data_IF_396065357761
#
_entry.id   IF_396065357761
#
_cell.length_a   1.000
_cell.length_b   1.000
_cell.length_c   1.000
_cell.angle_alpha   90.00
_cell.angle_beta   90.00
_cell.angle_gamma   90.00
#
_symmetry.space_group_name_H-M   'P 1'
#
loop_
_entity.id
_entity.type
_entity.pdbx_description
1 polymer ?
#
# COMPACT_ATOMS: atom_id res chain seq x y z
N UNK A 1 -0.27 20.35 -8.23
CA UNK A 1 -0.64 21.58 -9.31
C UNK A 1 -2.37 21.48 -9.31
N UNK A 2 -2.60 22.52 -8.18
CA UNK A 2 -2.97 23.78 -8.41
C UNK A 2 -2.79 24.50 -9.61
N UNK A 3 -3.50 24.20 -10.66
CA UNK A 3 -3.72 24.93 -11.64
C UNK A 3 -4.88 25.34 -11.70
N UNK A 4 -6.56 24.65 -11.19
CA UNK A 4 -7.36 25.07 -11.69
C UNK A 4 -8.77 25.53 -10.80
N UNK A 5 -7.92 25.72 -9.62
CA UNK A 5 -9.30 25.87 -8.36
C UNK A 5 -10.20 27.13 -8.59
N UNK A 6 -9.22 28.46 -9.39
CA UNK A 6 -9.41 29.82 -8.85
C UNK A 6 -10.41 30.53 -10.05
N UNK A 7 -11.22 29.04 -11.09
CA UNK A 7 -11.80 29.69 -12.00
C UNK A 7 -13.22 29.54 -11.96
N UNK A 8 -14.55 29.83 -10.57
CA UNK A 8 -15.52 29.57 -10.55
C UNK A 8 -16.03 30.06 -9.39
N UNK A 9 -15.62 32.02 -9.25
CA UNK A 9 -16.30 32.76 -8.19
C UNK A 9 -17.68 32.83 -9.07
N UNK A 10 -18.88 32.12 -8.21
CA UNK A 10 -20.15 31.94 -8.28
C UNK A 10 -20.60 30.93 -8.33
N UNK A 11 -20.83 30.12 -8.18
CA UNK A 11 -22.45 29.34 -8.40
C UNK A 11 -22.48 28.20 -7.19
N UNK A 12 -23.48 28.08 -6.35
CA UNK A 12 -23.83 26.83 -5.69
C UNK A 12 -22.75 25.51 -4.73
N UNK A 13 -23.14 25.97 -3.58
CA UNK A 13 -22.96 24.94 -2.60
C UNK A 13 -23.07 23.22 -3.32
N UNK A 14 -21.87 22.69 -3.96
CA UNK A 14 -22.18 20.99 -3.93
C UNK A 14 -20.95 20.59 -4.58
N UNK A 15 -20.10 21.24 -3.28
CA UNK A 15 -18.71 20.79 -3.65
C UNK A 15 -18.28 19.02 -3.89
N UNK A 16 -18.34 18.71 -5.10
CA UNK A 16 -17.75 17.14 -5.13
C UNK A 16 -16.67 16.97 -4.15
N UNK A 17 -17.11 15.93 -3.50
CA UNK A 17 -15.83 15.63 -2.65
C UNK A 17 -14.76 14.57 -3.28
N UNK A 18 -13.65 15.26 -3.72
CA UNK A 18 -12.73 14.74 -4.38
C UNK A 18 -12.25 13.71 -3.70
N UNK A 19 -12.44 11.98 -4.07
CA UNK A 19 -12.08 10.99 -3.13
C UNK A 19 -10.29 11.08 -2.57
N UNK A 20 -10.44 10.44 -1.26
CA UNK A 20 -9.23 9.96 -0.76
C UNK A 20 -7.95 9.39 -1.55
N UNK A 21 -7.23 10.18 -0.89
CA UNK A 21 -5.83 8.96 -1.55
C UNK A 21 -5.42 7.88 -0.82
N UNK A 22 -6.14 6.77 -0.64
CA UNK A 22 -5.95 5.84 -0.03
C UNK A 22 -4.34 5.33 -0.75
N UNK A 23 -3.41 5.51 0.27
CA UNK A 23 -2.08 4.96 0.59
C UNK A 23 -2.15 3.53 1.69
N UNK A 24 -2.55 2.54 0.67
CA UNK A 24 -2.79 0.58 1.11
C UNK A 24 -1.19 0.84 1.73
N UNK A 25 -0.69 1.42 3.12
CA UNK A 25 -0.32 0.94 3.44
C UNK A 25 0.25 -0.45 4.73
N UNK A 26 0.81 -1.61 4.77
CA UNK A 26 0.43 -2.45 4.99
C UNK A 26 0.72 -2.15 6.76
N UNK A 27 -0.54 -3.02 7.43
CA UNK A 27 -0.76 -3.10 8.80
C UNK A 27 0.25 -3.28 9.50
N UNK A 28 0.60 -2.61 10.95
CA UNK A 28 1.66 -3.76 11.42
C UNK A 28 1.25 -5.22 11.92
N UNK A 29 0.30 -5.51 11.84
CA UNK A 29 -0.42 -6.81 12.08
C UNK A 29 0.28 -8.19 10.70
N UNK A 30 0.00 -7.66 9.66
CA UNK A 30 0.18 -8.06 8.44
C UNK A 30 2.05 -7.98 7.87
N UNK A 31 2.58 -6.98 8.51
CA UNK A 31 4.35 -6.96 8.24
C UNK A 31 4.76 -8.31 9.21
N UNK A 32 3.99 -8.20 10.92
CA UNK A 32 4.34 -9.28 11.26
C UNK A 32 4.32 -10.54 11.28
N UNK A 33 3.17 -10.77 10.56
CA UNK A 33 2.84 -11.77 9.89
C UNK A 33 3.69 -12.24 8.52
N UNK A 34 4.49 -11.49 7.83
CA UNK A 34 5.40 -11.34 7.03
C UNK A 34 6.95 -11.36 7.46
N UNK A 35 7.17 -11.25 8.78
CA UNK A 35 8.77 -10.81 9.15
C UNK A 35 9.52 -11.97 8.95
N UNK A 36 9.13 -12.83 9.61
CA UNK A 36 10.23 -14.21 9.52
C UNK A 36 10.54 -14.22 7.58
N UNK A 37 10.14 -14.71 6.59
CA UNK A 37 9.27 -14.10 5.53
C UNK A 37 10.49 -12.92 5.10
N UNK A 38 10.08 -12.13 5.22
CA UNK A 38 10.93 -10.96 4.78
C UNK A 38 12.19 -11.26 5.35
N UNK A 39 12.76 -11.65 6.71
CA UNK A 39 14.18 -11.43 7.21
C UNK A 39 14.78 -12.83 6.35
N UNK A 40 14.10 -13.76 6.04
CA UNK A 40 14.73 -14.88 5.28
C UNK A 40 15.53 -14.84 3.21
N UNK A 41 14.01 -13.62 2.67
CA UNK A 41 14.12 -13.52 1.69
C UNK A 41 13.78 -12.31 1.29
N UNK A 42 13.95 -11.38 1.75
CA UNK A 42 14.19 -9.60 1.50
C UNK A 42 14.64 -9.04 2.89
N UNK A 43 15.45 -9.68 3.55
CA UNK A 43 16.57 -8.92 4.23
C UNK A 43 17.30 -7.72 3.54
N UNK A 44 17.04 -6.82 3.91
CA UNK A 44 17.51 -5.68 3.24
C UNK A 44 16.91 -4.65 2.21
N UNK A 45 15.45 -4.93 2.28
CA UNK A 45 14.61 -4.06 1.60
C UNK A 45 14.40 -3.08 2.47
N UNK A 46 14.41 -2.14 1.62
CA UNK A 46 13.81 -0.25 2.97
C UNK A 46 12.53 -0.42 3.26
N UNK A 47 11.87 -0.26 4.14
CA UNK A 47 10.69 -0.65 5.12
C UNK A 47 9.87 1.08 4.35
N UNK A 48 8.63 0.73 3.86
CA UNK A 48 8.21 1.96 3.40
C UNK A 48 7.73 1.81 1.77
N UNK A 49 6.65 2.77 1.10
CA UNK A 49 6.33 2.73 -0.52
C UNK A 49 6.44 1.46 -1.54
N UNK A 50 5.77 0.69 -0.57
CA UNK A 50 5.28 -1.08 -0.89
C UNK A 50 6.34 -1.84 -1.06
N UNK A 51 7.61 -1.58 -1.06
CA UNK A 51 8.79 -2.40 -1.63
C UNK A 51 9.14 -3.18 -0.55
N UNK A 52 8.53 -3.90 0.45
CA UNK A 52 8.96 -4.79 1.31
C UNK A 52 7.72 -5.86 0.33
N UNK A 53 6.63 -5.38 -0.26
CA UNK A 53 5.18 -6.15 -0.98
C UNK A 53 5.94 -6.80 -1.96
N UNK A 54 6.56 -5.79 -2.66
CA UNK A 54 7.38 -6.25 -4.38
C UNK A 54 7.94 -7.18 -4.13
N UNK A 55 8.81 -7.53 -2.89
CA UNK A 55 10.12 -8.11 -2.63
C UNK A 55 9.29 -9.58 -2.15
N UNK A 56 8.55 -9.45 -1.58
CA UNK A 56 7.24 -10.32 -0.88
C UNK A 56 6.59 -10.93 -2.05
N UNK A 57 6.16 -10.50 -2.85
CA UNK A 57 5.33 -10.98 -4.23
C UNK A 57 6.38 -11.65 -5.15
N UNK A 58 7.44 -11.37 -5.38
CA UNK A 58 8.52 -12.15 -6.05
C UNK A 58 8.90 -13.36 -5.22
N UNK A 59 8.79 -13.29 -4.30
CA UNK A 59 9.18 -14.41 -3.31
C UNK A 59 7.36 -15.32 -2.96
N UNK A 60 6.23 -15.34 -3.51
CA UNK A 60 5.24 -15.65 -3.09
C UNK A 60 4.83 -17.58 -2.55
N UNK A 61 5.83 -18.11 -3.67
CA UNK A 61 6.09 -19.18 -3.97
C UNK A 61 6.87 -19.70 -2.24
N UNK A 62 7.65 -18.71 -2.06
CA UNK A 62 8.57 -19.40 -0.98
C UNK A 62 8.31 -18.88 0.62
N UNK A 63 7.10 -17.97 0.15
CA UNK A 63 6.56 -17.59 1.91
C UNK A 63 6.01 -17.83 2.86
N UNK A 64 5.80 -18.17 3.82
CA UNK A 64 4.82 -18.58 4.62
C UNK A 64 3.11 -18.72 4.58
N UNK A 65 2.14 -19.54 4.71
CA UNK A 65 0.95 -19.22 4.05
C UNK A 65 0.15 -18.05 4.79
N UNK A 66 0.54 -17.96 5.99
CA UNK A 66 0.34 -16.48 6.73
C UNK A 66 0.72 -15.16 5.92
N UNK A 67 2.09 -14.96 5.38
CA UNK A 67 2.55 -13.81 4.31
C UNK A 67 1.60 -14.45 3.03
N UNK A 68 1.79 -15.56 2.11
CA UNK A 68 0.88 -15.61 1.42
C UNK A 68 -0.24 -14.48 1.17
N UNK A 69 -1.07 -14.98 2.25
CA UNK A 69 -2.64 -14.98 2.44
C UNK A 69 -2.18 -13.11 2.83
N UNK A 70 -1.37 -12.23 3.39
CA UNK A 70 -1.53 -10.86 3.12
C UNK A 70 -1.10 -9.94 2.43
N UNK A 71 0.39 -10.94 1.30
CA UNK A 71 0.23 -10.63 0.29
C UNK A 71 -0.89 -10.19 -1.12
N UNK A 72 -1.37 -11.49 -0.98
CA UNK A 72 -2.61 -11.71 -1.83
C UNK A 72 -3.92 -10.72 -1.26
N UNK A 73 -4.23 -10.42 -0.10
CA UNK A 73 -4.65 -9.42 0.35
C UNK A 73 -4.70 -8.01 -0.25
N UNK A 74 -3.12 -7.22 -0.35
CA UNK A 74 -2.75 -6.31 -0.54
C UNK A 74 -2.68 -6.14 -2.27
N UNK A 75 -2.91 -7.23 -3.02
CA UNK A 75 -2.74 -6.97 -4.47
C UNK A 75 -4.37 -6.79 -4.90
N UNK A 76 -5.49 -6.49 -3.71
CA UNK A 76 -6.43 -6.49 -4.07
C UNK A 76 -7.41 -4.71 -4.09
#
# INVERSE_FOLDING_TARGET
>A
MIRTVTFALAFGALAFSFTAANAQDFTAGQRAACKGDYDQFCKGTMPGGGRVLACLAKNTDKLSAACKKVVADAKK
#
